data_IF_513249184033
#
_entry.id   IF_513249184033
#
_cell.length_a   1.000
_cell.length_b   1.000
_cell.length_c   1.000
_cell.angle_alpha   90.00
_cell.angle_beta   90.00
_cell.angle_gamma   90.00
#
_symmetry.space_group_name_H-M   'P 1'
#
loop_
_entity.id
_entity.type
_entity.pdbx_description
1 polymer ?
#
# COMPACT_ATOMS: atom_id res chain seq x y z
N UNK A 1 -25.21 -11.72 5.00
CA UNK A 1 -24.14 -11.66 6.14
C UNK A 1 -24.54 -11.22 6.86
N UNK A 2 -24.66 -11.94 8.29
CA UNK A 2 -24.98 -11.31 9.61
C UNK A 2 -23.92 -10.73 9.65
N UNK A 3 -23.93 -10.04 10.75
CA UNK A 3 -22.92 -8.44 10.90
C UNK A 3 -22.80 -8.95 13.15
N UNK A 4 -22.42 -9.97 13.55
CA UNK A 4 -22.52 -10.24 14.59
C UNK A 4 -21.71 -9.05 15.38
N UNK A 5 -21.20 -8.46 15.04
CA UNK A 5 -20.15 -7.45 16.62
C UNK A 5 -19.34 -6.34 16.35
N UNK A 6 -20.57 -5.91 15.94
CA UNK A 6 -20.99 -4.33 15.91
C UNK A 6 -20.78 -3.38 16.99
N UNK A 7 -21.84 -4.29 17.98
CA UNK A 7 -21.94 -3.90 19.43
C UNK A 7 -20.64 -4.04 20.28
N UNK A 8 -19.58 -5.10 19.87
CA UNK A 8 -18.09 -5.34 20.17
C UNK A 8 -17.23 -4.26 20.32
N UNK A 9 -17.39 -3.70 19.45
CA UNK A 9 -16.27 -2.08 18.93
C UNK A 9 -17.19 -0.94 19.66
N UNK A 10 -18.27 -0.98 20.20
CA UNK A 10 -18.94 0.28 20.62
C UNK A 10 -18.44 0.19 22.24
N UNK A 11 -18.34 -1.24 22.80
CA UNK A 11 -17.81 -1.63 24.41
C UNK A 11 -16.61 -1.15 24.65
N UNK A 12 -15.61 -1.34 23.47
CA UNK A 12 -14.22 -0.68 23.49
C UNK A 12 -13.95 0.47 23.93
N UNK A 13 -15.07 1.66 23.62
CA UNK A 13 -14.92 3.04 23.80
C UNK A 13 -15.11 3.79 24.67
N UNK A 14 -15.04 3.08 26.08
CA UNK A 14 -15.31 3.68 27.56
C UNK A 14 -14.06 3.92 28.23
N UNK A 15 -12.46 3.96 27.89
CA UNK A 15 -11.94 4.24 29.30
C UNK A 15 -10.58 4.61 28.00
N UNK A 16 -10.22 6.51 28.45
CA UNK A 16 -8.62 6.08 28.37
C UNK A 16 -7.96 6.56 27.14
N UNK A 17 -7.78 7.86 26.10
CA UNK A 17 -6.73 7.79 25.51
C UNK A 17 -7.46 7.05 23.43
N UNK A 18 -8.58 7.01 23.76
CA UNK A 18 -8.57 6.77 22.27
C UNK A 18 -9.47 7.80 21.33
N UNK A 19 -9.24 6.94 20.07
CA UNK A 19 -9.63 8.23 19.04
C UNK A 19 -10.35 7.23 18.25
N UNK A 20 -11.58 7.55 17.99
CA UNK A 20 -12.05 6.95 16.41
C UNK A 20 -12.15 7.86 15.51
N UNK A 21 -11.96 7.41 14.03
CA UNK A 21 -12.07 8.31 12.79
C UNK A 21 -12.64 7.86 11.61
N UNK A 22 -13.86 8.53 10.78
CA UNK A 22 -14.00 7.75 9.66
C UNK A 22 -13.87 8.73 8.85
N UNK A 23 -13.70 8.51 7.75
CA UNK A 23 -12.99 8.67 6.60
C UNK A 23 -13.54 7.74 5.18
N UNK A 24 -13.69 8.40 4.00
CA UNK A 24 -13.77 7.82 2.72
C UNK A 24 -13.81 8.66 1.29
N UNK A 25 -13.77 8.00 0.55
CA UNK A 25 -13.03 8.61 -0.45
C UNK A 25 -14.14 7.94 -1.89
N UNK A 26 -14.77 9.14 -2.59
CA UNK A 26 -16.08 8.60 -3.57
C UNK A 26 -15.42 8.75 -4.72
N UNK A 27 -15.67 8.15 -5.97
CA UNK A 27 -15.29 8.63 -7.24
C UNK A 27 -16.28 8.17 -8.04
N UNK A 28 -16.82 8.86 -9.14
CA UNK A 28 -17.76 8.76 -10.16
C UNK A 28 -17.23 9.04 -11.50
N UNK A 29 -17.06 8.39 -12.72
CA UNK A 29 -16.81 8.62 -14.11
C UNK A 29 -17.89 8.39 -15.19
N UNK A 30 -18.07 9.00 -16.44
CA UNK A 30 -18.30 8.56 -17.35
C UNK A 30 -17.76 8.99 -18.79
N UNK A 31 -18.06 8.13 -19.51
CA UNK A 31 -17.52 7.80 -20.55
C UNK A 31 -18.74 7.74 -21.79
N UNK A 32 -18.16 8.60 -22.73
CA UNK A 32 -19.60 8.49 -24.24
C UNK A 32 -18.49 8.08 -25.34
N UNK A 33 -19.57 7.53 -25.79
CA UNK A 33 -18.70 7.09 -27.64
C UNK A 33 -19.63 7.53 -28.74
N UNK A 34 -19.26 7.58 -29.64
CA UNK A 34 -19.44 7.57 -30.89
C UNK A 34 -19.04 6.53 -31.54
N UNK A 35 -20.23 6.29 -32.93
CA UNK A 35 -19.99 4.87 -33.20
C UNK A 35 -19.83 3.80 -32.14
N UNK A 36 -20.23 3.35 -31.28
CA UNK A 36 -20.15 2.27 -30.47
C UNK A 36 -20.43 0.78 -31.34
N UNK A 37 -20.04 -0.63 -31.15
CA UNK A 37 -20.43 -1.71 -31.49
C UNK A 37 -21.63 -1.78 -31.09
N UNK A 38 -22.98 -2.67 -32.46
CA UNK A 38 -23.89 -2.91 -31.95
C UNK A 38 -24.30 -3.89 -30.75
N UNK A 39 -24.96 -3.10 -29.98
CA UNK A 39 -25.43 -3.98 -28.19
C UNK A 39 -24.31 -3.20 -27.36
N UNK A 40 -23.96 -2.23 -27.54
CA UNK A 40 -22.94 -1.78 -26.43
C UNK A 40 -24.04 -0.57 -26.60
N UNK A 41 -23.73 0.14 -25.34
CA UNK A 41 -24.59 1.35 -24.97
C UNK A 41 -23.72 2.53 -25.14
N UNK A 42 -23.49 3.80 -25.85
CA UNK A 42 -23.01 5.12 -25.80
C UNK A 42 -22.07 5.76 -24.64
N UNK A 43 -23.53 5.27 -23.54
CA UNK A 43 -22.77 5.72 -22.71
C UNK A 43 -22.12 4.38 -21.08
N UNK A 44 -21.00 4.79 -20.72
CA UNK A 44 -20.28 3.81 -19.57
C UNK A 44 -20.47 5.16 -18.65
N UNK A 45 -20.67 4.21 -17.24
CA UNK A 45 -20.50 5.23 -15.79
C UNK A 45 -19.77 3.84 -15.44
N UNK A 46 -18.98 5.16 -14.19
CA UNK A 46 -18.45 3.68 -12.86
C UNK A 46 -18.63 4.63 -11.54
N UNK A 47 -19.14 3.85 -10.65
CA UNK A 47 -19.25 4.53 -9.33
C UNK A 47 -18.38 3.87 -8.39
N UNK A 48 -17.70 4.76 -7.41
CA UNK A 48 -17.10 3.66 -6.67
C UNK A 48 -17.36 4.33 -5.05
N UNK A 49 -17.01 3.80 -3.65
CA UNK A 49 -16.82 4.24 -2.34
C UNK A 49 -15.74 3.50 -1.70
N UNK A 50 -15.20 4.31 -1.27
CA UNK A 50 -13.91 3.21 0.10
C UNK A 50 -14.39 4.09 1.38
N UNK A 51 -15.33 3.62 2.27
CA UNK A 51 -15.34 3.94 3.72
C UNK A 51 -13.78 3.34 4.56
N UNK A 52 -13.67 4.28 5.08
CA UNK A 52 -12.65 3.69 6.27
C UNK A 52 -12.68 4.38 7.45
N UNK A 53 -12.79 3.13 8.49
CA UNK A 53 -12.86 3.09 9.85
C UNK A 53 -11.61 3.53 10.37
N UNK A 54 -10.57 4.04 11.20
CA UNK A 54 -9.50 4.04 11.89
C UNK A 54 -9.94 4.23 13.33
N UNK A 55 -9.26 3.26 14.39
CA UNK A 55 -9.00 3.29 15.67
C UNK A 55 -7.78 2.99 16.55
N UNK A 56 -7.43 3.99 17.41
CA UNK A 56 -6.27 4.43 17.76
C UNK A 56 -6.15 4.67 19.29
N UNK A 57 -5.74 3.77 20.13
CA UNK A 57 -5.92 3.79 21.24
C UNK A 57 -4.31 3.63 22.21
N UNK A 58 -3.80 4.45 23.00
CA UNK A 58 -2.51 5.01 23.75
C UNK A 58 -2.92 3.38 25.09
N UNK A 59 -1.60 2.75 24.90
CA UNK A 59 -1.28 1.87 25.85
C UNK A 59 -0.74 2.44 27.10
N UNK A 60 0.53 3.53 26.64
CA UNK A 60 1.76 4.27 27.55
C UNK A 60 2.02 5.30 26.88
N UNK A 61 2.88 6.57 27.19
CA UNK A 61 3.42 7.11 26.61
C UNK A 61 4.25 6.84 25.47
N UNK A 62 4.39 5.61 25.48
CA UNK A 62 5.55 5.84 24.32
C UNK A 62 4.80 4.45 23.54
N UNK A 63 3.59 3.92 23.50
CA UNK A 63 3.23 2.61 22.93
C UNK A 63 1.38 3.15 22.75
N UNK A 64 1.63 2.80 21.46
CA UNK A 64 0.35 2.23 21.31
C UNK A 64 -0.62 1.44 20.04
N UNK A 65 -2.04 1.59 19.95
CA UNK A 65 -2.60 -0.19 18.92
C UNK A 65 -3.29 1.10 18.02
N UNK A 66 -3.26 0.59 16.29
CA UNK A 66 -4.34 0.93 15.66
C UNK A 66 -4.94 0.24 14.97
N UNK A 67 -5.76 0.10 14.55
CA UNK A 67 -6.45 -0.41 13.57
C UNK A 67 -7.15 0.13 12.40
N UNK A 68 -7.01 -0.11 11.51
CA UNK A 68 -7.92 0.03 10.35
C UNK A 68 -8.33 -1.05 9.53
N UNK A 69 -10.11 -0.45 9.23
CA UNK A 69 -11.17 -1.30 8.30
C UNK A 69 -11.61 -0.25 7.25
N UNK A 70 -11.04 -0.38 5.95
CA UNK A 70 -11.99 -0.14 4.61
C UNK A 70 -11.82 -0.85 3.61
N UNK A 71 -13.32 -1.02 2.87
CA UNK A 71 -14.31 -1.51 2.34
C UNK A 71 -14.36 -0.92 1.15
N UNK A 72 -13.80 -1.34 0.03
CA UNK A 72 -13.68 -0.94 -1.31
C UNK A 72 -15.60 -1.43 -2.72
N UNK A 73 -16.17 -0.59 -2.48
CA UNK A 73 -17.20 -1.08 -3.51
C UNK A 73 -17.14 -0.10 -5.16
N UNK A 74 -17.27 -0.94 -6.00
CA UNK A 74 -17.22 -0.50 -7.47
C UNK A 74 -18.45 -1.17 -7.99
N UNK A 75 -19.35 -0.66 -9.08
CA UNK A 75 -20.12 -0.53 -9.52
C UNK A 75 -19.65 0.02 -11.37
N UNK A 76 -20.23 -0.81 -12.39
CA UNK A 76 -19.51 -0.41 -13.48
C UNK A 76 -21.07 -0.64 -14.27
N UNK A 77 -21.68 0.64 -15.33
CA UNK A 77 -22.70 0.50 -15.92
C UNK A 77 -22.43 0.96 -17.16
N UNK A 78 -23.15 0.16 -17.99
CA UNK A 78 -23.38 0.28 -19.30
C UNK A 78 -24.71 1.06 -20.18
N UNK A 79 -25.20 2.02 -20.06
CA UNK A 79 -26.25 2.53 -19.89
C UNK A 79 -26.94 2.46 -18.88
N UNK A 80 -28.44 1.60 -18.81
CA UNK A 80 -28.87 1.61 -17.77
C UNK A 80 -28.74 0.24 -16.89
N UNK A 81 -27.86 -1.14 -17.61
CA UNK A 81 -27.47 -2.12 -17.04
C UNK A 81 -26.08 -1.99 -16.42
N UNK A 82 -26.33 -2.80 -15.22
CA UNK A 82 -25.30 -3.24 -14.30
C UNK A 82 -24.20 -4.31 -14.45
N UNK A 83 -22.90 -3.46 -15.33
CA UNK A 83 -22.26 -4.84 -15.50
C UNK A 83 -21.15 -5.47 -14.52
N UNK A 84 -21.04 -4.53 -13.43
CA UNK A 84 -19.96 -4.90 -12.77
C UNK A 84 -20.30 -4.70 -11.29
N UNK A 85 -20.62 -5.36 -9.95
CA UNK A 85 -20.27 -4.88 -9.02
C UNK A 85 -19.23 -5.61 -8.07
N UNK A 86 -18.00 -4.97 -7.81
CA UNK A 86 -17.28 -5.46 -6.83
C UNK A 86 -17.19 -5.04 -4.99
N UNK A 87 -17.37 -5.83 -4.27
CA UNK A 87 -17.15 -5.31 -2.92
C UNK A 87 -15.86 -6.28 -2.35
N UNK A 88 -15.12 -5.61 -1.46
CA UNK A 88 -13.67 -6.28 -1.02
C UNK A 88 -13.15 -5.55 -0.18
N UNK A 89 -12.52 -5.99 1.13
CA UNK A 89 -12.09 -5.73 1.38
C UNK A 89 -10.72 -4.93 1.00
N UNK A 90 -10.42 -3.86 1.16
CA UNK A 90 -9.17 -2.62 0.87
C UNK A 90 -8.07 -2.45 1.47
N UNK A 91 -8.40 -2.63 2.96
CA UNK A 91 -7.24 -2.36 4.30
C UNK A 91 -8.09 -2.90 5.64
N UNK A 92 -7.87 -4.24 6.08
CA UNK A 92 -8.05 -4.69 7.29
C UNK A 92 -6.46 -4.82 7.99
N UNK A 93 -5.87 -3.96 8.94
CA UNK A 93 -5.14 -4.03 9.69
C UNK A 93 -4.94 -3.94 11.33
N UNK A 94 -4.40 -4.59 11.40
CA UNK A 94 -3.59 -3.84 13.38
C UNK A 94 -2.53 -3.90 13.73
N UNK A 95 -2.04 -2.78 14.08
CA UNK A 95 -0.13 -2.24 14.39
C UNK A 95 -0.58 -2.26 15.89
N UNK A 96 0.51 -2.30 16.33
CA UNK A 96 1.44 -2.09 17.45
C UNK A 96 2.36 -1.91 16.96
N UNK A 97 2.74 -0.03 18.01
CA UNK A 97 3.86 0.99 18.10
C UNK A 97 4.33 0.85 18.92
N UNK A 98 5.71 0.79 19.51
CA UNK A 98 6.60 1.31 20.71
C UNK A 98 7.93 2.02 20.22
N UNK A 99 8.45 2.98 21.15
CA UNK A 99 9.20 3.34 20.61
C UNK A 99 10.39 3.05 19.52
N UNK A 100 10.86 1.59 19.48
CA UNK A 100 12.26 1.29 18.99
C UNK A 100 11.21 -0.15 18.01
N UNK A 101 10.26 -0.37 17.68
CA UNK A 101 9.60 -1.76 17.48
C UNK A 101 7.63 -1.49 16.78
N UNK A 102 7.77 -1.88 15.87
CA UNK A 102 5.95 -1.52 15.55
C UNK A 102 5.91 -3.29 15.09
N UNK A 103 5.22 -3.56 14.88
CA UNK A 103 4.22 -4.97 14.49
C UNK A 103 2.70 -4.62 13.83
N UNK A 104 2.81 -5.06 12.20
CA UNK A 104 1.38 -4.61 11.74
C UNK A 104 0.88 -6.16 11.05
N UNK A 105 -0.21 -6.68 11.39
CA UNK A 105 -0.81 -7.51 10.66
C UNK A 105 -1.84 -7.64 10.27
N UNK A 106 -2.30 -8.39 9.25
CA UNK A 106 -3.31 -8.02 7.84
C UNK A 106 -3.21 -7.64 6.44
N UNK A 107 -4.50 -7.20 6.12
CA UNK A 107 -4.24 -6.65 4.99
C UNK A 107 -4.00 -5.16 4.68
N UNK A 108 -2.76 -4.91 4.38
CA UNK A 108 -1.63 -3.63 4.15
C UNK A 108 -1.24 -3.14 3.42
N UNK A 109 -1.21 -2.10 2.93
CA UNK A 109 0.10 -1.19 1.90
C UNK A 109 1.28 -1.67 2.55
N UNK A 110 2.18 -1.96 1.83
CA UNK A 110 3.62 -2.17 1.72
C UNK A 110 4.63 -1.39 0.56
N UNK A 111 5.41 -0.14 1.31
CA UNK A 111 5.72 0.56 -0.11
C UNK A 111 7.12 0.76 0.38
N UNK A 112 7.63 0.99 -0.80
CA UNK A 112 10.15 1.26 -0.13
C UNK A 112 10.08 2.10 -1.64
N UNK A 113 10.87 2.32 -1.60
CA UNK A 113 11.66 3.11 -2.87
C UNK A 113 11.20 4.76 -3.19
N UNK A 114 12.11 5.56 -3.03
CA UNK A 114 11.60 7.00 -3.26
C UNK A 114 11.08 7.68 -4.80
N UNK A 115 10.91 6.31 -6.03
CA UNK A 115 10.61 6.74 -7.10
C UNK A 115 8.75 6.89 -7.67
N UNK A 116 8.44 7.81 -7.67
CA UNK A 116 6.94 8.14 -7.84
C UNK A 116 5.67 7.48 -9.23
N UNK A 117 6.69 7.43 -10.23
CA UNK A 117 6.18 7.15 -11.34
C UNK A 117 6.65 5.65 -12.16
N UNK A 118 8.31 5.82 -12.17
CA UNK A 118 8.52 4.13 -12.77
C UNK A 118 9.44 3.42 -11.72
N UNK A 119 8.43 3.16 -10.91
CA UNK A 119 8.92 2.23 -9.55
C UNK A 119 9.55 1.08 -9.65
N UNK A 120 11.06 0.90 -9.80
CA UNK A 120 11.17 -0.52 -9.91
C UNK A 120 11.19 -1.50 -8.66
N UNK A 121 10.61 -0.66 -7.25
CA UNK A 121 10.75 -2.00 -6.39
C UNK A 121 9.07 -1.71 -5.81
N UNK A 122 8.17 -1.03 -6.90
CA UNK A 122 6.32 -2.09 -6.93
C UNK A 122 6.38 -2.53 -6.67
N UNK A 123 7.18 -3.87 -5.50
CA UNK A 123 6.52 -5.41 -5.38
C UNK A 123 5.76 -6.03 -5.17
N UNK A 124 4.76 -5.14 -3.97
CA UNK A 124 3.85 -5.32 -3.42
C UNK A 124 2.35 -4.20 -3.62
N UNK A 125 2.52 -3.14 -4.16
CA UNK A 125 1.88 -2.08 -4.30
C UNK A 125 1.45 -1.54 -5.56
N UNK A 126 1.36 -2.24 -6.66
CA UNK A 126 1.18 -2.41 -8.03
C UNK A 126 -0.07 -1.34 -8.22
N UNK A 127 0.31 -0.20 -8.45
CA UNK A 127 -0.77 0.73 -9.31
C UNK A 127 -1.67 0.34 -10.09
N UNK A 128 -3.11 0.23 -10.14
CA UNK A 128 -4.01 0.20 -11.40
C UNK A 128 -4.00 1.47 -12.57
N UNK A 129 -3.70 2.06 -12.97
CA UNK A 129 -3.55 3.37 -14.04
C UNK A 129 -5.05 3.15 -14.22
N UNK A 130 -5.61 2.68 -14.57
CA UNK A 130 -7.37 2.70 -14.95
C UNK A 130 -8.04 3.10 -13.76
N UNK A 131 -7.47 2.77 -12.44
CA UNK A 131 -8.28 2.96 -11.15
C UNK A 131 -8.12 4.53 -11.03
N UNK A 132 -8.99 5.35 -10.83
CA UNK A 132 -9.51 6.69 -10.53
C UNK A 132 -9.14 6.96 -9.02
N UNK A 133 -8.40 6.31 -8.12
CA UNK A 133 -8.70 6.80 -6.86
C UNK A 133 -6.86 6.38 -6.81
N UNK A 134 -6.27 6.01 -7.57
CA UNK A 134 -5.06 6.10 -7.24
C UNK A 134 -4.04 5.14 -6.23
N UNK A 135 -5.03 3.97 -6.10
CA UNK A 135 -5.09 3.14 -4.64
C UNK A 135 -4.06 1.92 -5.06
N UNK A 136 -3.42 1.53 -4.05
CA UNK A 136 -3.03 0.66 -4.62
C UNK A 136 -3.40 -1.04 -4.09
N UNK A 137 -3.24 -1.58 -4.28
CA UNK A 137 -3.81 -3.21 -3.78
C UNK A 137 -3.27 -3.10 -2.43
N UNK A 138 -3.43 -3.95 -1.00
CA UNK A 138 -2.80 -4.61 -0.39
C UNK A 138 -2.51 -5.84 -0.48
N UNK A 139 -1.72 -6.27 0.87
CA UNK A 139 -1.27 -7.73 0.70
C UNK A 139 -1.02 -8.09 2.27
N UNK A 140 -1.88 -9.01 2.39
CA UNK A 140 -2.16 -10.12 3.72
C UNK A 140 -0.59 -10.55 3.78
N UNK A 141 -0.22 -9.77 5.30
CA UNK A 141 0.99 -9.62 5.59
C UNK A 141 0.93 -9.42 7.59
N UNK A 142 2.28 -10.16 7.77
CA UNK A 142 3.25 -9.96 9.06
C UNK A 142 3.90 -8.84 8.68
N UNK A 143 4.34 -7.56 9.51
CA UNK A 143 5.48 -7.21 9.03
C UNK A 143 6.32 -6.42 10.45
N UNK A 144 6.86 -6.39 10.52
CA UNK A 144 8.27 -6.03 11.98
C UNK A 144 8.42 -5.08 11.27
N UNK A 145 9.25 -3.93 12.12
CA UNK A 145 10.19 -3.05 11.99
C UNK A 145 10.76 -2.66 13.34
N UNK A 146 12.11 -2.58 13.30
CA UNK A 146 12.44 -2.11 14.59
C UNK A 146 13.38 -0.65 13.91
N UNK A 147 13.83 -0.11 14.81
CA UNK A 147 14.37 1.19 15.14
C UNK A 147 15.72 1.18 16.06
N UNK A 148 16.69 0.63 15.47
CA UNK A 148 17.95 0.63 17.24
C UNK A 148 18.25 1.71 17.14
N UNK A 149 18.69 2.68 15.89
CA UNK A 149 18.61 3.89 16.37
C UNK A 149 17.98 4.85 15.88
N UNK A 150 18.02 6.98 15.81
CA UNK A 150 17.65 7.27 14.22
C UNK A 150 18.17 6.95 13.37
N UNK A 151 19.03 6.37 12.77
CA UNK A 151 19.92 6.82 11.60
C UNK A 151 19.47 5.22 10.81
N UNK A 152 18.92 4.29 11.53
CA UNK A 152 18.81 2.81 11.05
C UNK A 152 17.50 2.14 11.27
N UNK A 153 16.86 1.16 10.45
CA UNK A 153 15.70 1.08 10.38
C UNK A 153 15.71 -0.42 9.57
N UNK A 154 15.43 -1.62 10.39
CA UNK A 154 15.19 -2.81 9.88
C UNK A 154 14.08 -3.36 9.97
N UNK A 155 13.43 -3.77 8.93
CA UNK A 155 12.32 -4.25 8.47
C UNK A 155 12.22 -5.84 8.10
N UNK A 156 11.41 -6.99 8.53
CA UNK A 156 11.17 -7.89 7.90
C UNK A 156 9.31 -8.05 8.16
N UNK A 157 9.14 -9.33 6.75
CA UNK A 157 7.63 -9.64 6.92
C UNK A 157 7.30 -11.02 6.11
N UNK A 158 6.18 -11.15 6.39
CA UNK A 158 5.63 -12.50 6.06
C UNK A 158 4.26 -12.54 5.10
N UNK A 159 4.42 -12.39 3.68
CA UNK A 159 3.14 -12.15 3.08
C UNK A 159 2.27 -13.61 2.69
N UNK A 160 1.87 -13.36 2.75
CA UNK A 160 0.43 -14.87 2.11
C UNK A 160 -0.08 -14.34 0.63
N UNK A 161 0.37 -14.92 -0.41
CA UNK A 161 0.07 -14.94 -1.79
C UNK A 161 -1.41 -15.07 -2.03
N UNK A 162 -2.06 -14.91 -3.35
CA UNK A 162 -3.21 -16.05 -3.61
C UNK A 162 -3.32 -16.92 -3.75
N UNK A 163 -2.21 -17.51 -3.68
CA UNK A 163 -2.19 -19.43 -4.01
C UNK A 163 -1.83 -20.22 -2.20
N UNK A 164 -1.99 -19.03 -1.04
CA UNK A 164 -1.85 -19.73 0.29
C UNK A 164 -0.53 -20.03 0.57
N UNK A 165 0.00 -19.62 -0.27
CA UNK A 165 2.27 -19.69 -0.03
C UNK A 165 2.26 -18.49 0.80
N UNK A 166 3.74 -18.41 1.79
CA UNK A 166 4.42 -17.62 2.25
C UNK A 166 5.19 -17.04 1.64
N UNK A 167 5.62 -15.46 1.28
CA UNK A 167 6.49 -15.33 0.76
C UNK A 167 7.26 -14.47 2.13
N UNK A 168 8.98 -14.29 1.99
CA UNK A 168 9.36 -13.36 3.48
C UNK A 168 10.68 -12.51 2.77
N UNK A 169 11.04 -11.74 3.51
CA UNK A 169 11.93 -10.57 3.05
C UNK A 169 12.22 -9.25 4.06
N UNK A 170 12.93 -8.64 3.56
CA UNK A 170 13.69 -7.76 4.98
C UNK A 170 14.01 -6.70 4.00
N UNK A 171 14.30 -5.59 4.98
CA UNK A 171 14.80 -4.42 4.14
C UNK A 171 15.72 -3.67 5.26
N UNK A 172 16.47 -3.12 5.09
CA UNK A 172 17.35 -1.97 6.16
C UNK A 172 17.37 -0.73 5.15
N UNK A 173 17.34 0.18 6.09
CA UNK A 173 17.55 1.63 6.37
C UNK A 173 17.96 2.43 6.76
N UNK A 174 19.24 3.24 6.11
CA UNK A 174 20.51 3.62 6.63
C UNK A 174 20.10 5.49 6.41
N UNK A 175 19.53 5.98 7.40
CA UNK A 175 19.95 7.64 7.33
C UNK A 175 20.98 8.45 7.73
N UNK A 176 21.47 8.93 6.27
CA UNK A 176 22.84 9.69 6.69
C UNK A 176 23.21 11.62 6.41
N UNK A 177 23.89 11.99 6.45
CA UNK A 177 24.01 13.31 6.12
C UNK A 177 23.86 13.35 4.54
N UNK A 178 24.11 12.25 3.46
CA UNK A 178 24.33 12.29 2.30
C UNK A 178 23.23 12.19 1.70
N UNK A 179 22.31 11.68 2.79
CA UNK A 179 21.23 10.88 2.01
C UNK A 179 20.58 9.63 2.90
N UNK A 180 19.51 8.82 2.15
CA UNK A 180 18.54 8.34 2.68
C UNK A 180 19.38 6.85 1.66
N UNK A 181 19.65 5.35 2.30
CA UNK A 181 20.12 4.36 1.97
C UNK A 181 18.86 3.14 2.24
N UNK A 182 18.46 2.71 1.06
CA UNK A 182 17.61 1.06 1.49
C UNK A 182 17.95 0.15 0.55
N UNK A 183 18.09 -0.88 1.53
CA UNK A 183 18.73 -2.27 1.08
C UNK A 183 17.32 -3.36 0.98
N UNK A 184 16.70 -3.95 0.32
CA UNK A 184 15.89 -5.11 0.38
C UNK A 184 16.02 -6.25 -0.51
N UNK A 185 15.51 -7.06 0.54
CA UNK A 185 15.60 -8.66 -0.19
C UNK A 185 14.44 -9.08 0.00
N UNK A 186 13.63 -9.98 -0.71
CA UNK A 186 12.58 -10.86 -0.67
C UNK A 186 12.81 -11.93 -1.47
N UNK A 187 11.95 -13.45 -1.10
CA UNK A 187 11.95 -14.62 -1.47
C UNK A 187 10.36 -15.12 -1.70
N UNK A 188 10.27 -15.22 -2.93
CA UNK A 188 8.99 -15.57 -2.90
C UNK A 188 8.55 -17.30 -3.72
N UNK A 189 8.28 -18.14 -2.58
CA UNK A 189 8.90 -19.72 -3.23
C UNK A 189 7.53 -19.95 -3.51
N UNK A 190 6.34 -19.47 -4.88
CA UNK A 190 5.60 -19.33 -5.24
C UNK A 190 5.66 -20.05 -6.53
N UNK A 191 4.56 -20.68 -7.32
CA UNK A 191 5.04 -22.01 -8.78
C UNK A 191 6.24 -21.60 -9.25
N UNK A 192 6.69 -20.33 -10.05
CA UNK A 192 7.80 -19.79 -10.36
C UNK A 192 8.55 -19.09 -9.13
N UNK A 193 9.47 -20.12 -8.88
CA UNK A 193 10.19 -19.09 -7.57
C UNK A 193 10.91 -17.94 -8.00
N UNK A 194 11.32 -16.89 -7.13
CA UNK A 194 11.63 -15.37 -7.55
C UNK A 194 12.46 -14.91 -5.91
N UNK A 195 13.79 -15.10 -6.57
CA UNK A 195 14.41 -14.05 -5.89
C UNK A 195 14.57 -12.68 -5.85
N UNK A 196 14.30 -11.95 -5.38
CA UNK A 196 14.65 -9.93 -5.68
C UNK A 196 15.38 -9.47 -4.36
N UNK A 197 16.21 -8.60 -5.38
CA UNK A 197 17.18 -7.91 -4.24
C UNK A 197 17.09 -6.31 -5.07
N UNK A 198 17.07 -5.49 -4.30
CA UNK A 198 16.99 -4.21 -4.63
C UNK A 198 17.92 -3.40 -3.70
N UNK A 199 18.42 -2.33 -4.05
CA UNK A 199 19.11 -0.94 -3.62
C UNK A 199 18.05 0.22 -4.10
N UNK A 200 18.23 1.19 -3.20
CA UNK A 200 17.36 2.47 -3.65
C UNK A 200 18.50 3.61 -2.45
N UNK A 201 18.05 5.14 -3.32
CA UNK A 201 18.91 5.90 -2.61
C UNK A 201 18.13 7.10 -2.75
N UNK A 202 17.82 8.15 -1.92
CA UNK A 202 17.30 9.42 -2.23
C UNK A 202 18.37 10.56 -0.83
N UNK A 203 18.61 11.56 -2.33
CA UNK A 203 18.88 12.69 -1.49
C UNK A 203 18.12 14.01 -1.70
N UNK A 204 18.02 14.58 -0.24
CA UNK A 204 17.19 15.29 -0.05
C UNK A 204 17.84 16.74 -0.42
N UNK A 205 17.73 17.96 -1.14
CA UNK A 205 18.64 18.86 -1.24
C UNK A 205 17.76 20.24 -1.96
N UNK A 206 18.92 20.86 -2.78
CA UNK A 206 18.12 21.85 -3.40
C UNK A 206 17.45 21.45 -4.98
N UNK A 207 17.99 20.31 -5.08
CA UNK A 207 17.47 19.40 -5.88
C UNK A 207 17.64 18.02 -5.50
N UNK A 208 16.47 17.38 -5.28
CA UNK A 208 15.94 16.13 -4.90
C UNK A 208 16.81 15.25 -6.20
N UNK A 209 16.79 13.72 -5.58
CA UNK A 209 17.63 13.03 -6.61
C UNK A 209 17.65 11.47 -5.95
N UNK A 210 17.68 10.78 -7.28
CA UNK A 210 16.83 9.41 -6.15
C UNK A 210 17.58 8.22 -7.49
N UNK A 211 17.50 7.11 -6.73
CA UNK A 211 17.85 6.09 -7.36
C UNK A 211 17.39 4.79 -7.17
N UNK A 212 16.66 4.04 -8.15
CA UNK A 212 16.42 2.53 -7.77
C UNK A 212 17.26 1.46 -8.35
N UNK A 213 17.44 0.54 -7.94
CA UNK A 213 17.53 -0.75 -9.07
C UNK A 213 17.36 -2.15 -8.07
N UNK A 214 16.65 -2.77 -8.61
CA UNK A 214 16.27 -4.07 -8.27
C UNK A 214 16.66 -5.02 -9.57
N UNK A 215 17.16 -5.96 -8.92
CA UNK A 215 17.39 -7.53 -9.55
C UNK A 215 15.96 -8.73 -9.12
N UNK A 216 15.35 -9.19 -10.26
CA UNK A 216 14.33 -10.08 -10.06
C UNK A 216 15.17 -11.37 -11.06
N UNK A 217 15.37 -12.49 -9.86
CA UNK A 217 16.02 -13.89 -10.48
C UNK A 217 14.98 -14.85 -10.27
N UNK A 218 14.37 -15.48 -11.30
CA UNK A 218 13.68 -16.41 -11.74
C UNK A 218 14.49 -17.95 -12.61
N UNK A 219 14.02 -19.11 -12.26
CA UNK A 219 14.45 -20.25 -13.05
C UNK A 219 15.22 -20.10 -14.19
N UNK A 220 14.00 -19.28 -14.81
CA UNK A 220 13.99 -19.07 -16.70
C UNK A 220 14.83 -17.51 -17.00
N UNK A 221 14.94 -16.63 -16.32
CA UNK A 221 15.14 -15.51 -16.48
C UNK A 221 15.55 -14.12 -15.63
N UNK A 222 16.39 -13.54 -15.60
CA UNK A 222 17.00 -12.45 -14.68
C UNK A 222 16.43 -11.48 -15.74
N UNK A 223 15.77 -10.14 -14.37
CA UNK A 223 15.57 -8.85 -14.51
C UNK A 223 15.96 -8.42 -13.50
N UNK A 224 16.60 -6.75 -14.64
CA UNK A 224 17.18 -6.08 -13.75
C UNK A 224 16.81 -4.62 -14.52
N UNK A 225 16.18 -3.80 -13.45
CA UNK A 225 15.21 -2.82 -13.85
C UNK A 225 15.84 -1.69 -12.65
N UNK A 226 16.25 -0.31 -13.55
CA UNK A 226 16.77 0.70 -12.60
C UNK A 226 15.65 1.96 -12.82
N UNK A 227 15.76 2.48 -12.13
CA UNK A 227 14.95 4.27 -12.04
C UNK A 227 15.79 5.19 -11.47
N UNK A 228 16.33 6.20 -12.11
CA UNK A 228 16.70 7.62 -11.81
C UNK A 228 15.87 8.48 -12.16
N UNK A 229 15.88 9.57 -10.77
CA UNK A 229 14.65 10.74 -10.85
C UNK A 229 15.74 11.71 -10.14
N UNK A 230 15.12 13.17 -10.52
CA UNK A 230 15.51 14.45 -9.77
C UNK A 230 14.26 15.02 -9.78
N UNK A 231 14.08 15.73 -8.76
CA UNK A 231 13.00 16.93 -8.65
C UNK A 231 13.51 17.99 -7.95
N UNK A 232 12.96 19.41 -8.34
CA UNK A 232 13.25 20.58 -7.89
C UNK A 232 11.52 21.61 -7.00
N UNK A 233 12.04 21.98 -6.47
CA UNK A 233 10.62 23.27 -6.08
C UNK A 233 10.85 24.32 -6.42
N UNK A 234 10.26 25.02 -7.03
CA UNK A 234 10.56 26.32 -7.71
C UNK A 234 9.92 26.86 -6.54
N UNK A 235 11.22 28.02 -5.95
CA UNK A 235 10.29 28.90 -4.38
C UNK A 235 9.38 30.14 -4.82
N UNK A 236 8.94 30.22 -6.45
CA UNK A 236 7.73 31.11 -6.91
C UNK A 236 6.56 30.46 -6.61
N UNK A 237 6.51 29.15 -6.39
CA UNK A 237 4.90 29.02 -5.87
C UNK A 237 4.69 28.57 -4.86
N UNK A 238 4.94 29.00 -3.52
CA UNK A 238 4.92 29.22 -2.25
C UNK A 238 4.74 30.24 -1.98
#
# INVERSE_FOLDING_TARGET
MKFPNLALLILLTTTFGQSLSSKGQFWASGLTGNDVPTGQSAFESSLGYIPTLSLSRDLSDFSFIDFEWAVRFDRLYSGDSLLSNHEKNHRLWARYTSEKFEARLGLQKIVFGPSQILRSLSWFDTIDLKDPTNQTKGVDALRLKWFPNNSLSLWSWAIQNEQDTLSFGGRAEISSSIGEFGFTVHSDPSTIPKQRFALDFRHDGYIGSWLETALITSENSDIKLTTIGADYTLPILN
#
